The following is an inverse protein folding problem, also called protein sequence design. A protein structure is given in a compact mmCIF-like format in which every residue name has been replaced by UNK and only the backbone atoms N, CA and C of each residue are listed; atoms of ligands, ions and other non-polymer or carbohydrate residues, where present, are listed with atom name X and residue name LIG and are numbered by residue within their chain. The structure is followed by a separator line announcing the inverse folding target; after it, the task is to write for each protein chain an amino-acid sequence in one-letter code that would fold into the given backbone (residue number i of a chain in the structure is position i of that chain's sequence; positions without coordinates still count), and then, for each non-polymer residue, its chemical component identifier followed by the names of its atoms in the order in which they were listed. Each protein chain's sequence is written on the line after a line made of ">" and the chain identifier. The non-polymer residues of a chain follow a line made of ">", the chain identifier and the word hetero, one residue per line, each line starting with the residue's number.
data_IF_209479878451
#
_entry.id   IF_209479878451
#
_cell.length_a   1.000
_cell.length_b   1.000
_cell.length_c   1.000
_cell.angle_alpha   90.00
_cell.angle_beta   90.00
_cell.angle_gamma   90.00
#
_symmetry.space_group_name_H-M   'P 1'
#
loop_
_entity.id
_entity.type
_entity.pdbx_description
1 polymer ?
#
# COMPACT_ATOMS: atom_id res chain seq x y z
N UNK A 1 37.75 -36.95 -7.55
CA UNK A 1 37.83 -35.73 -8.44
C UNK A 1 37.02 -34.96 -7.89
N UNK A 2 37.36 -33.43 -7.64
CA UNK A 2 37.00 -32.78 -6.27
C UNK A 2 35.53 -32.20 -6.96
N UNK A 3 34.44 -32.34 -6.45
CA UNK A 3 33.35 -32.01 -6.09
C UNK A 3 33.55 -30.16 -5.71
N UNK A 4 33.64 -29.16 -7.06
CA UNK A 4 33.99 -28.09 -6.62
C UNK A 4 33.29 -26.90 -5.62
N UNK A 5 34.21 -26.62 -4.48
CA UNK A 5 32.89 -25.82 -3.52
C UNK A 5 32.49 -24.42 -3.94
N UNK A 6 31.75 -24.63 -4.62
CA UNK A 6 29.84 -23.56 -5.27
C UNK A 6 29.93 -22.82 -4.09
N UNK A 7 31.01 -22.16 -3.75
CA UNK A 7 30.77 -20.81 -3.18
C UNK A 7 29.34 -20.08 -3.65
N UNK A 8 28.31 -20.01 -3.37
CA UNK A 8 27.07 -19.25 -3.79
C UNK A 8 27.33 -18.08 -3.34
N UNK A 9 28.17 -16.73 -3.66
CA UNK A 9 28.63 -15.34 -3.67
C UNK A 9 27.77 -14.67 -3.75
N UNK A 10 26.62 -15.20 -2.67
CA UNK A 10 25.47 -13.62 -2.83
C UNK A 10 25.82 -12.61 -2.65
N UNK A 11 26.31 -11.84 -3.46
CA UNK A 11 26.70 -9.77 -3.24
C UNK A 11 25.43 -9.71 -3.37
N UNK A 12 24.56 -8.98 -2.28
CA UNK A 12 24.03 -8.15 -2.27
C UNK A 12 23.31 -7.25 -3.61
N UNK A 13 24.96 -6.59 -4.16
CA UNK A 13 24.74 -5.81 -4.91
C UNK A 13 25.01 -6.59 -6.28
N UNK A 14 24.48 -8.03 -6.81
CA UNK A 14 25.56 -8.61 -8.07
C UNK A 14 23.90 -8.20 -8.81
N UNK A 15 23.11 -7.64 -8.74
CA UNK A 15 21.76 -7.24 -9.22
C UNK A 15 21.77 -5.38 -9.32
N UNK A 16 22.27 -4.63 -8.57
CA UNK A 16 22.66 -3.09 -8.38
C UNK A 16 23.43 -2.66 -9.27
N UNK A 17 23.12 -2.55 -10.94
CA UNK A 17 24.05 -2.14 -12.14
C UNK A 17 24.43 -0.64 -11.84
N UNK A 18 23.17 0.39 -11.15
CA UNK A 18 23.64 2.11 -10.32
C UNK A 18 22.54 2.12 -9.58
N UNK A 19 23.63 2.67 -8.58
CA UNK A 19 22.77 3.63 -7.53
C UNK A 19 22.19 4.84 -8.04
N UNK A 20 21.24 4.88 -7.55
CA UNK A 20 21.13 6.49 -7.38
C UNK A 20 21.09 7.56 -6.63
N UNK A 21 22.14 8.47 -7.47
CA UNK A 21 23.13 9.19 -7.11
C UNK A 21 22.51 10.34 -5.98
N UNK A 22 20.83 10.21 -5.82
CA UNK A 22 20.36 11.01 -4.83
C UNK A 22 19.25 10.47 -4.62
N UNK A 23 18.90 10.37 -2.71
CA UNK A 23 17.93 10.17 -1.77
C UNK A 23 16.82 10.44 -3.22
N UNK A 24 15.90 11.66 -3.25
CA UNK A 24 14.66 11.72 -4.06
C UNK A 24 14.98 10.73 -5.20
N UNK A 25 15.62 10.10 -6.09
CA UNK A 25 15.90 9.32 -7.37
C UNK A 25 15.23 7.99 -6.84
N UNK A 26 15.96 7.28 -5.86
CA UNK A 26 15.91 6.36 -4.55
C UNK A 26 14.35 6.19 -4.52
N UNK A 27 13.89 7.55 -3.78
CA UNK A 27 12.19 7.42 -3.33
C UNK A 27 11.31 7.21 -4.65
N UNK A 28 12.07 7.92 -5.95
CA UNK A 28 11.14 7.69 -7.10
C UNK A 28 11.10 6.64 -8.04
N UNK A 29 11.97 5.62 -7.86
CA UNK A 29 12.14 4.47 -8.11
C UNK A 29 11.77 3.56 -7.20
N UNK A 30 11.83 3.76 -6.20
CA UNK A 30 11.05 2.83 -5.09
C UNK A 30 9.21 2.59 -5.35
N UNK A 31 8.57 4.20 -5.76
CA UNK A 31 7.78 4.65 -5.76
C UNK A 31 7.00 4.29 -7.03
N UNK A 32 7.77 3.95 -8.24
CA UNK A 32 7.81 3.47 -9.59
C UNK A 32 7.37 1.63 -9.52
N UNK A 33 8.23 1.41 -8.77
CA UNK A 33 8.33 -0.41 -8.49
C UNK A 33 7.38 -0.89 -8.04
N UNK A 34 6.64 -0.03 -6.56
CA UNK A 34 5.34 -0.25 -5.84
C UNK A 34 4.43 -0.25 -6.90
N UNK A 35 4.29 0.83 -8.21
CA UNK A 35 3.14 1.06 -8.47
C UNK A 35 3.09 0.50 -9.90
N UNK A 36 4.17 -0.01 -10.59
CA UNK A 36 4.28 -1.44 -11.61
C UNK A 36 3.89 -2.47 -10.95
N UNK A 37 4.18 -2.79 -9.80
CA UNK A 37 4.09 -3.99 -9.23
C UNK A 37 2.80 -4.29 -8.85
N UNK A 38 1.67 -3.50 -8.46
CA UNK A 38 0.39 -3.26 -8.45
C UNK A 38 -0.56 -3.03 -9.23
N UNK A 39 0.13 -2.43 -10.24
CA UNK A 39 -0.48 -2.51 -11.58
C UNK A 39 -0.11 -4.02 -12.38
N UNK A 40 0.79 -4.49 -12.60
CA UNK A 40 0.93 -5.84 -12.91
C UNK A 40 0.01 -6.75 -12.04
N UNK A 41 -0.36 -6.93 -10.92
CA UNK A 41 -1.09 -7.72 -10.40
C UNK A 41 -2.94 -7.79 -10.52
N UNK A 42 -3.06 -6.25 -10.38
CA UNK A 42 -4.62 -5.51 -11.38
C UNK A 42 -4.73 -6.11 -12.58
N UNK A 43 -4.03 -6.18 -12.88
CA UNK A 43 -3.97 -6.34 -15.05
C UNK A 43 -3.84 -8.27 -14.97
N UNK A 44 -3.12 -8.94 -14.23
CA UNK A 44 -3.66 -10.43 -13.82
C UNK A 44 -4.72 -11.12 -13.27
N UNK A 45 -5.12 -10.46 -12.62
CA UNK A 45 -6.76 -10.40 -12.18
C UNK A 45 -7.58 -9.73 -13.36
N UNK A 46 -7.66 -8.90 -13.89
CA UNK A 46 -8.46 -8.43 -14.83
C UNK A 46 -8.32 -9.42 -16.03
N UNK A 47 -7.34 -9.72 -16.64
CA UNK A 47 -7.19 -10.57 -17.79
C UNK A 47 -7.32 -12.26 -17.24
N UNK A 48 -7.35 -12.61 -16.11
CA UNK A 48 -7.77 -13.85 -15.88
C UNK A 48 -9.44 -14.07 -16.44
N UNK A 49 -9.79 -14.95 -17.39
CA UNK A 49 -11.18 -15.50 -17.22
C UNK A 49 -11.60 -16.45 -16.00
N UNK A 50 -12.31 -15.35 -15.84
CA UNK A 50 -13.36 -15.57 -14.36
C UNK A 50 -14.16 -17.01 -14.74
N UNK A 51 -13.21 -18.05 -14.07
CA UNK A 51 -13.41 -19.32 -13.20
C UNK A 51 -14.45 -18.98 -12.41
N UNK A 52 -15.80 -19.27 -12.77
CA UNK A 52 -17.23 -18.65 -11.63
C UNK A 52 -16.62 -19.94 -10.52
N UNK A 53 -15.79 -18.91 -9.52
CA UNK A 53 -16.25 -19.19 -7.94
C UNK A 53 -16.75 -17.77 -7.60
N UNK A 54 -17.94 -17.31 -7.00
CA UNK A 54 -18.09 -16.06 -6.81
C UNK A 54 -18.11 -16.33 -5.04
N UNK A 55 -16.24 -16.78 -4.63
CA UNK A 55 -16.36 -16.51 -3.48
C UNK A 55 -16.50 -15.00 -3.20
N UNK A 56 -17.77 -14.57 -2.78
CA UNK A 56 -18.13 -13.51 -2.22
C UNK A 56 -17.29 -13.01 -0.87
N UNK A 57 -16.19 -12.93 -1.34
CA UNK A 57 -15.04 -12.26 0.18
C UNK A 57 -15.93 -10.62 0.26
N UNK A 58 -17.13 -10.83 0.13
CA UNK A 58 -17.44 -9.41 1.13
C UNK A 58 -16.28 -9.50 2.31
N UNK A 59 -15.37 -9.38 2.83
CA UNK A 59 -14.46 -8.24 3.76
C UNK A 59 -15.62 -7.53 3.79
N UNK A 60 -16.73 -8.01 4.75
CA UNK A 60 -17.30 -7.24 5.44
C UNK A 60 -16.48 -6.89 6.69
N UNK A 61 -15.86 -6.08 6.31
CA UNK A 61 -15.02 -5.44 7.58
C UNK A 61 -15.94 -5.20 8.70
N UNK A 62 -16.00 -6.15 9.22
CA UNK A 62 -16.78 -6.20 10.99
C UNK A 62 -16.14 -5.27 11.77
N UNK A 63 -16.83 -4.36 12.20
CA UNK A 63 -15.93 -3.22 13.16
C UNK A 63 -15.25 -3.71 14.47
N UNK A 64 -15.69 -5.14 14.61
CA UNK A 64 -15.14 -5.81 15.79
C UNK A 64 -13.50 -6.17 15.45
N UNK A 65 -12.86 -5.66 14.65
CA UNK A 65 -11.27 -5.90 14.19
C UNK A 65 -10.91 -4.32 14.25
N UNK A 66 -11.28 -3.64 14.56
CA UNK A 66 -10.35 -2.61 14.63
C UNK A 66 -9.78 -2.52 16.27
N UNK A 67 -8.72 -1.64 16.35
CA UNK A 67 -7.79 -1.53 17.73
C UNK A 67 -8.85 -0.54 18.45
N UNK A 68 -8.21 -0.68 19.42
CA UNK A 68 -9.26 0.54 20.27
C UNK A 68 -8.77 1.98 19.95
N UNK A 69 -7.69 2.26 19.83
CA UNK A 69 -7.16 3.34 18.93
C UNK A 69 -7.44 3.70 17.82
N UNK A 70 -8.10 2.81 17.25
CA UNK A 70 -8.03 3.33 15.54
C UNK A 70 -10.04 3.36 15.70
N UNK A 71 -10.34 3.51 16.60
CA UNK A 71 -11.69 3.28 16.91
C UNK A 71 -12.09 5.24 17.41
N UNK A 72 -11.02 5.49 18.38
CA UNK A 72 -10.73 6.76 19.02
C UNK A 72 -10.23 7.54 18.15
N UNK A 73 -9.86 7.53 17.08
CA UNK A 73 -9.19 8.20 15.56
C UNK A 73 -10.05 8.91 14.93
N UNK A 74 -10.59 7.57 14.71
CA UNK A 74 -12.12 7.78 13.52
C UNK A 74 -12.72 9.26 14.63
N UNK A 75 -13.31 8.71 15.54
CA UNK A 75 -14.03 9.50 16.30
C UNK A 75 -13.53 11.18 16.31
N UNK A 76 -12.01 11.65 16.47
CA UNK A 76 -11.75 12.45 16.46
C UNK A 76 -11.57 13.03 14.84
N UNK A 77 -11.50 12.58 14.15
CA UNK A 77 -11.29 12.59 12.49
C UNK A 77 -12.68 13.46 12.53
N UNK A 78 -13.98 12.67 12.63
CA UNK A 78 -15.40 13.18 12.40
C UNK A 78 -15.48 13.72 12.90
N UNK A 79 -15.59 13.98 14.62
CA UNK A 79 -15.74 15.12 15.12
C UNK A 79 -15.27 16.53 14.94
N UNK A 80 -14.01 16.35 14.37
CA UNK A 80 -13.03 17.51 13.76
C UNK A 80 -13.79 17.71 12.33
N UNK A 81 -13.97 17.20 11.85
CA UNK A 81 -14.54 17.58 10.33
C UNK A 81 -15.97 18.34 10.79
N UNK A 82 -16.55 17.91 11.81
CA UNK A 82 -17.82 18.32 11.97
C UNK A 82 -18.06 19.47 12.26
N UNK A 83 -17.09 19.87 13.78
CA UNK A 83 -16.83 20.83 14.12
C UNK A 83 -16.25 22.33 12.98
N UNK A 84 -15.61 21.48 12.70
CA UNK A 84 -15.51 22.56 11.31
C UNK A 84 -16.26 23.08 10.02
N UNK A 85 -17.03 22.07 9.78
CA UNK A 85 -18.62 22.38 8.95
C UNK A 85 -19.46 23.20 10.03
N UNK A 86 -19.58 23.02 11.39
CA UNK A 86 -20.27 23.96 12.03
C UNK A 86 -19.77 25.61 12.13
N UNK A 87 -18.76 25.67 12.46
CA UNK A 87 -17.83 26.67 12.29
C UNK A 87 -18.13 27.67 10.78
N UNK A 88 -18.02 26.87 9.72
CA UNK A 88 -18.40 27.14 8.51
C UNK A 88 -19.50 27.71 8.05
N UNK A 89 -20.32 27.01 8.97
CA UNK A 89 -22.36 27.55 9.01
C UNK A 89 -22.32 28.24 9.40
N UNK A 90 -22.14 29.01 10.66
CA UNK A 90 -21.85 29.98 11.77
C UNK A 90 -21.17 31.17 10.82
N UNK A 91 -20.12 30.70 10.60
CA UNK A 91 -19.76 32.11 9.65
C UNK A 91 -20.22 32.87 7.95
N UNK A 92 -21.43 31.62 7.99
CA UNK A 92 -22.49 32.21 6.63
C UNK A 92 -23.48 32.52 7.35
N UNK A 93 -23.87 32.69 8.12
CA UNK A 93 -24.79 33.05 9.32
C UNK A 93 -24.63 34.42 9.74
N UNK A 94 -23.85 35.17 9.94
CA UNK A 94 -23.45 36.32 10.37
C UNK A 94 -23.10 36.95 9.29
#
# INVERSE_FOLDING_TARGET
>A
MGSGEGNSHFSVFDGVKTFPLTLEALMAEINTAITNLGYARTTALLDSPSSSSMTRNRVRIRPSTMPGWMMRLIKLVVLHWLLASLMKLFRLLI
#
